data_IF_376512398014
#
_entry.id   IF_376512398014
#
_cell.length_a   1.000
_cell.length_b   1.000
_cell.length_c   1.000
_cell.angle_alpha   90.00
_cell.angle_beta   90.00
_cell.angle_gamma   90.00
#
_symmetry.space_group_name_H-M   'P 1'
#
loop_
_entity.id
_entity.type
_entity.pdbx_description
1 polymer ?
#
# COMPACT_ATOMS: atom_id res chain seq x y z
N UNK A 1 -19.04 -31.92 7.29
CA UNK A 1 -17.48 -32.44 7.90
C UNK A 1 -16.90 -32.95 7.05
N UNK A 2 -17.00 -33.83 6.58
CA UNK A 2 -16.08 -35.01 5.55
C UNK A 2 -15.53 -33.66 4.69
N UNK A 3 -16.27 -32.66 3.82
CA UNK A 3 -15.55 -32.32 2.65
C UNK A 3 -14.85 -31.65 3.09
N UNK A 4 -14.80 -30.34 4.12
CA UNK A 4 -14.13 -29.48 4.82
C UNK A 4 -13.14 -30.12 5.53
N UNK A 5 -12.66 -31.00 5.68
CA UNK A 5 -11.57 -32.07 5.60
C UNK A 5 -10.73 -32.54 5.12
N UNK A 6 -11.75 -33.05 3.78
CA UNK A 6 -10.46 -33.32 2.43
C UNK A 6 -10.14 -32.05 2.02
N UNK A 7 -11.07 -30.82 2.20
CA UNK A 7 -10.44 -29.87 1.98
C UNK A 7 -8.86 -28.59 2.25
N UNK A 8 -9.65 -29.26 3.92
CA UNK A 8 -7.82 -28.58 4.81
C UNK A 8 -6.89 -29.01 4.12
N UNK A 9 -7.07 -30.83 3.98
CA UNK A 9 -5.91 -31.84 3.96
C UNK A 9 -5.02 -31.16 2.50
N UNK A 10 -6.17 -30.80 1.47
CA UNK A 10 -5.74 -30.52 0.11
C UNK A 10 -4.88 -29.35 0.01
N UNK A 11 -5.45 -28.21 0.28
CA UNK A 11 -4.77 -26.90 1.19
C UNK A 11 -3.81 -27.04 1.84
N UNK A 12 -3.48 -27.74 2.79
CA UNK A 12 -2.28 -28.36 3.36
C UNK A 12 -1.03 -28.93 2.57
N UNK A 13 -1.40 -29.96 1.82
CA UNK A 13 -0.42 -30.69 0.77
C UNK A 13 0.04 -29.47 -0.03
N UNK A 14 -1.06 -28.71 -0.78
CA UNK A 14 -0.39 -28.01 -2.28
C UNK A 14 0.17 -26.71 -1.64
N UNK A 15 -0.07 -26.28 -0.63
CA UNK A 15 1.14 -25.07 0.15
C UNK A 15 2.21 -25.63 1.01
N UNK A 16 2.66 -26.95 0.76
CA UNK A 16 3.55 -27.84 0.66
C UNK A 16 5.14 -26.77 0.22
N UNK A 17 6.21 -26.40 0.70
CA UNK A 17 7.30 -25.62 0.87
C UNK A 17 6.76 -24.22 0.66
N UNK A 18 5.60 -23.90 0.89
CA UNK A 18 5.53 -22.40 0.91
C UNK A 18 5.53 -21.31 1.93
N UNK A 19 6.06 -20.22 2.30
CA UNK A 19 6.22 -19.48 3.39
C UNK A 19 6.11 -17.96 3.02
N UNK A 20 5.96 -17.22 3.75
CA UNK A 20 5.42 -15.76 4.01
C UNK A 20 6.12 -14.92 2.77
N UNK A 21 7.82 -15.59 3.04
CA UNK A 21 8.88 -14.80 2.02
C UNK A 21 8.88 -14.86 0.75
N UNK A 22 8.26 -15.80 0.53
CA UNK A 22 8.31 -16.49 -0.83
C UNK A 22 7.74 -15.37 -1.95
N UNK A 23 8.32 -14.88 -3.03
CA UNK A 23 7.64 -13.97 -4.06
C UNK A 23 6.21 -14.97 -4.87
N UNK A 24 5.03 -13.84 -4.80
CA UNK A 24 3.66 -14.49 -5.53
C UNK A 24 4.16 -15.09 -6.22
N UNK A 25 4.94 -14.61 -7.45
CA UNK A 25 5.29 -16.43 -8.76
C UNK A 25 6.03 -17.35 -8.32
N UNK A 26 6.80 -17.85 -7.36
CA UNK A 26 7.30 -18.76 -6.79
C UNK A 26 6.65 -19.33 -6.06
N UNK A 27 5.49 -18.73 -5.34
CA UNK A 27 4.61 -19.61 -4.59
C UNK A 27 3.58 -20.59 -5.18
N UNK A 28 3.19 -19.37 -6.73
CA UNK A 28 2.44 -19.97 -7.82
C UNK A 28 2.74 -20.85 -8.94
N UNK A 29 3.96 -21.00 -8.56
CA UNK A 29 4.67 -22.37 -9.44
C UNK A 29 5.11 -23.28 -8.76
N UNK A 30 5.44 -22.95 -7.62
CA UNK A 30 5.23 -24.24 -6.39
C UNK A 30 3.90 -24.96 -6.37
N UNK A 31 2.73 -24.05 -6.20
CA UNK A 31 1.79 -24.92 -5.74
C UNK A 31 0.98 -25.33 -7.34
N UNK A 32 1.42 -25.04 -8.67
CA UNK A 32 1.26 -25.96 -9.86
C UNK A 32 1.59 -27.12 -9.86
N UNK A 33 3.02 -26.87 -9.31
CA UNK A 33 3.86 -28.27 -9.10
C UNK A 33 3.12 -29.46 -8.25
N UNK A 34 2.63 -29.17 -6.95
CA UNK A 34 2.38 -29.91 -6.04
C UNK A 34 0.96 -30.12 -6.29
N UNK A 35 0.22 -29.27 -7.49
CA UNK A 35 -1.32 -29.81 -7.53
C UNK A 35 -0.73 -30.67 -8.55
N UNK A 36 0.30 -30.96 -9.63
CA UNK A 36 0.37 -31.84 -10.20
C UNK A 36 0.23 -32.97 -9.60
N UNK A 37 1.75 -33.04 -9.12
CA UNK A 37 2.68 -34.03 -8.15
C UNK A 37 1.69 -35.01 -7.66
N UNK A 38 0.46 -34.45 -6.53
CA UNK A 38 -0.01 -35.13 -5.56
C UNK A 38 -0.84 -36.16 -6.35
N UNK A 39 -1.80 -35.69 -7.40
CA UNK A 39 -2.58 -36.49 -8.05
C UNK A 39 -1.77 -38.02 -8.85
N UNK A 40 -0.46 -37.58 -9.06
CA UNK A 40 0.86 -38.09 -9.94
C UNK A 40 1.22 -39.52 -9.20
N UNK A 41 1.69 -39.09 -7.88
CA UNK A 41 1.54 -40.26 -6.51
C UNK A 41 0.85 -40.80 -6.97
N UNK A 42 -1.02 -40.78 -6.33
CA UNK A 42 -1.97 -41.64 -6.67
C UNK A 42 -2.10 -42.57 -7.56
N UNK A 43 -1.65 -41.84 -8.74
CA UNK A 43 -2.10 -43.09 -9.90
C UNK A 43 -0.82 -43.50 -10.16
N UNK A 44 0.43 -42.68 -10.26
CA UNK A 44 0.96 -44.19 -10.67
C UNK A 44 1.50 -45.04 -9.81
N UNK A 45 1.29 -44.88 -8.36
CA UNK A 45 0.96 -45.77 -7.06
C UNK A 45 -0.02 -46.84 -7.02
N UNK A 46 -1.37 -46.75 -7.70
CA UNK A 46 -2.45 -47.67 -8.49
C UNK A 46 -1.74 -48.36 -9.82
N UNK A 47 -1.85 -47.85 -10.43
CA UNK A 47 -1.05 -48.50 -11.67
C UNK A 47 0.16 -49.33 -11.58
N UNK A 48 1.44 -48.89 -10.39
CA UNK A 48 2.08 -50.14 -9.80
C UNK A 48 1.37 -51.26 -9.02
N UNK A 49 0.44 -51.41 -8.27
CA UNK A 49 -0.05 -51.98 -7.99
C UNK A 49 -1.03 -52.75 -9.10
N UNK A 50 -1.66 -52.32 -9.94
CA UNK A 50 -2.63 -52.73 -10.49
C UNK A 50 -1.61 -53.62 -11.86
N UNK A 51 -0.08 -53.15 -12.09
CA UNK A 51 0.83 -53.59 -12.59
C UNK A 51 1.21 -55.29 -12.17
N UNK A 52 1.52 -55.29 -10.90
CA UNK A 52 2.13 -56.51 -10.15
C UNK A 52 0.75 -57.56 -9.95
N UNK A 53 -0.37 -56.88 -9.99
CA UNK A 53 -2.03 -57.84 -9.98
C UNK A 53 -1.67 -58.46 -11.37
N UNK A 54 -1.60 -57.68 -12.57
CA UNK A 54 -1.21 -58.29 -13.66
C UNK A 54 -0.35 -59.28 -14.04
N UNK A 55 0.50 -59.40 -13.46
CA UNK A 55 1.76 -60.21 -13.91
C UNK A 55 2.57 -59.44 -14.77
N UNK A 56 3.16 -57.65 -14.65
CA UNK A 56 3.80 -57.15 -15.59
C UNK A 56 4.94 -56.00 -14.37
N UNK A 57 5.78 -57.36 -14.06
CA UNK A 57 6.80 -56.57 -13.06
C UNK A 57 7.57 -55.15 -13.14
N UNK A 58 7.99 -55.60 -14.59
CA UNK A 58 8.67 -54.56 -15.47
C UNK A 58 8.18 -52.73 -15.37
N UNK A 59 7.03 -53.23 -15.71
CA UNK A 59 5.84 -52.03 -16.13
C UNK A 59 5.61 -51.38 -14.49
N UNK A 60 5.49 -51.86 -13.30
CA UNK A 60 5.32 -52.04 -11.91
C UNK A 60 6.42 -51.17 -11.40
N UNK A 61 7.44 -51.60 -12.00
CA UNK A 61 9.15 -51.57 -11.64
C UNK A 61 8.84 -49.86 -11.65
N UNK A 62 8.31 -49.92 -13.30
CA UNK A 62 8.96 -47.85 -13.81
C UNK A 62 7.82 -47.05 -13.04
N UNK A 63 6.44 -48.06 -12.70
CA UNK A 63 5.59 -46.51 -12.22
C UNK A 63 5.76 -46.43 -10.86
N UNK A 64 6.87 -47.08 -9.90
CA UNK A 64 7.40 -47.24 -8.73
C UNK A 64 8.58 -45.87 -8.87
N UNK A 65 9.40 -46.14 -9.86
CA UNK A 65 10.12 -44.84 -9.89
C UNK A 65 9.52 -43.89 -10.46
N UNK A 66 8.31 -44.05 -11.33
CA UNK A 66 6.98 -42.65 -11.56
C UNK A 66 7.00 -41.87 -9.73
N UNK A 67 6.30 -42.93 -8.90
CA UNK A 67 5.81 -42.62 -8.17
C UNK A 67 7.09 -42.25 -7.03
N UNK A 68 7.92 -42.58 -6.41
CA UNK A 68 9.30 -41.51 -5.95
C UNK A 68 9.94 -40.62 -6.59
N UNK A 69 10.05 -40.43 -7.88
CA UNK A 69 9.90 -39.05 -8.51
C UNK A 69 9.26 -38.04 -8.46
N UNK A 70 7.58 -38.45 -8.70
CA UNK A 70 6.64 -37.20 -7.29
C UNK A 70 6.82 -36.43 -5.99
N UNK A 71 6.98 -37.87 -5.17
CA UNK A 71 7.46 -37.83 -4.05
C UNK A 71 8.94 -37.01 -3.87
N UNK A 72 9.87 -37.07 -4.54
CA UNK A 72 10.81 -36.06 -4.86
C UNK A 72 10.56 -34.78 -4.85
N UNK A 73 9.51 -34.45 -5.67
CA UNK A 73 9.36 -32.81 -6.18
C UNK A 73 8.67 -32.41 -4.88
N UNK A 74 8.11 -33.00 -4.24
CA UNK A 74 7.23 -32.66 -3.29
C UNK A 74 8.21 -32.16 -1.89
N UNK A 75 8.91 -33.38 -1.59
CA UNK A 75 9.93 -33.06 -0.80
C UNK A 75 11.18 -31.95 -0.95
N UNK A 76 11.51 -32.15 -1.85
CA UNK A 76 12.45 -30.44 -3.05
C UNK A 76 11.74 -29.55 -2.57
N UNK A 77 10.74 -29.32 -3.06
CA UNK A 77 9.60 -28.06 -2.68
C UNK A 77 9.46 -27.96 -1.13
N UNK A 78 9.12 -29.04 -0.16
CA UNK A 78 9.20 -28.73 1.13
C UNK A 78 10.62 -28.45 1.80
N UNK A 79 12.06 -28.58 0.96
CA UNK A 79 12.69 -28.09 1.45
C UNK A 79 13.27 -27.05 0.93
N UNK A 80 12.86 -26.38 -0.15
CA UNK A 80 12.54 -24.55 -0.49
C UNK A 80 13.63 -25.09 -1.70
N UNK A 81 13.89 -26.24 -2.28
CA UNK A 81 14.61 -26.55 -3.08
C UNK A 81 13.65 -26.26 -4.55
N UNK A 82 13.52 -24.84 -4.92
CA UNK A 82 12.28 -24.64 -6.43
C UNK A 82 13.16 -25.00 -7.51
N UNK A 83 14.25 -24.38 -7.71
CA UNK A 83 15.19 -25.02 -9.09
C UNK A 83 15.23 -26.29 -9.23
N UNK A 84 15.45 -26.91 -8.52
CA UNK A 84 15.53 -28.74 -8.38
C UNK A 84 14.69 -29.36 -8.49
N UNK A 85 13.10 -28.84 -7.78
CA UNK A 85 12.03 -29.67 -8.07
C UNK A 85 11.75 -29.33 -9.69
N UNK A 86 12.10 -28.24 -10.00
CA UNK A 86 11.14 -28.28 -11.54
C UNK A 86 12.29 -28.83 -12.27
N UNK A 87 13.17 -28.94 -12.38
CA UNK A 87 14.38 -29.35 -12.75
C UNK A 87 14.52 -30.60 -13.09
N UNK A 88 13.75 -31.45 -11.91
CA UNK A 88 13.56 -32.92 -11.66
C UNK A 88 12.43 -33.32 -12.13
N UNK A 89 11.17 -32.31 -12.66
CA UNK A 89 9.87 -32.23 -13.32
C UNK A 89 10.14 -32.46 -15.08
N UNK A 90 11.21 -31.92 -15.37
CA UNK A 90 11.38 -32.09 -17.39
C UNK A 90 12.18 -33.19 -17.24
N UNK A 91 13.27 -33.53 -16.30
CA UNK A 91 14.54 -34.95 -16.45
C UNK A 91 13.80 -36.17 -16.26
N UNK A 92 12.94 -36.39 -15.52
CA UNK A 92 11.92 -36.93 -14.97
C UNK A 92 10.76 -38.08 -15.94
N UNK A 93 10.17 -36.33 -16.25
CA UNK A 93 9.39 -36.89 -17.03
C UNK A 93 9.77 -37.15 -18.67
N UNK A 94 10.87 -36.65 -18.68
CA UNK A 94 11.36 -36.74 -20.71
C UNK A 94 12.18 -38.47 -20.86
N UNK A 95 12.86 -38.81 -19.71
CA UNK A 95 13.36 -39.94 -19.49
C UNK A 95 12.18 -41.12 -19.25
N UNK A 96 11.34 -41.41 -17.88
CA UNK A 96 10.28 -41.97 -17.57
C UNK A 96 9.58 -42.05 -18.90
N UNK A 97 8.74 -41.16 -18.84
CA UNK A 97 7.51 -41.08 -20.01
C UNK A 97 8.00 -41.11 -21.38
N UNK A 98 9.15 -41.03 -22.04
CA UNK A 98 9.65 -41.72 -23.27
C UNK A 98 9.85 -43.06 -23.35
N UNK A 99 10.97 -43.02 -21.95
CA UNK A 99 11.18 -44.84 -21.86
C UNK A 99 9.89 -45.93 -21.96
N UNK A 100 8.85 -45.31 -20.95
CA UNK A 100 8.13 -46.30 -20.55
C UNK A 100 7.35 -46.28 -21.99
N UNK A 101 6.98 -44.83 -22.87
CA UNK A 101 5.97 -44.92 -24.04
C UNK A 101 6.54 -45.68 -24.95
N UNK A 102 7.87 -45.80 -24.94
CA UNK A 102 8.72 -46.61 -26.51
C UNK A 102 8.76 -48.05 -26.05
N UNK A 103 9.19 -48.48 -25.13
CA UNK A 103 9.16 -49.98 -24.03
C UNK A 103 7.53 -50.76 -24.32
N UNK A 104 6.64 -49.85 -23.70
CA UNK A 104 5.36 -50.65 -23.20
C UNK A 104 4.40 -50.41 -24.15
N UNK A 105 4.65 -48.72 -24.68
CA UNK A 105 3.59 -48.39 -25.86
C UNK A 105 2.18 -48.50 -25.03
N UNK A 106 2.01 -48.08 -23.55
CA UNK A 106 1.13 -47.93 -22.63
C UNK A 106 0.66 -46.83 -22.73
N UNK A 107 0.24 -45.27 -23.55
CA UNK A 107 -0.32 -43.95 -23.67
C UNK A 107 0.78 -42.86 -22.60
N UNK A 108 1.79 -43.44 -21.45
CA UNK A 108 2.74 -42.40 -21.04
C UNK A 108 2.67 -41.19 -21.62
N UNK A 109 3.10 -41.76 -22.53
CA UNK A 109 3.62 -40.18 -23.30
C UNK A 109 2.94 -39.06 -23.70
N UNK A 110 1.51 -39.34 -23.32
CA UNK A 110 0.21 -38.30 -23.41
C UNK A 110 0.93 -37.30 -22.41
N UNK A 111 1.40 -37.87 -20.98
CA UNK A 111 1.97 -36.81 -19.96
C UNK A 111 2.86 -35.71 -20.43
N UNK A 112 3.46 -35.74 -21.31
CA UNK A 112 4.62 -35.37 -22.12
C UNK A 112 3.50 -33.74 -22.41
N UNK A 113 2.60 -33.93 -23.32
CA UNK A 113 1.53 -32.52 -23.36
C UNK A 113 1.38 -31.91 -22.11
N UNK A 114 1.08 -32.51 -20.69
CA UNK A 114 1.56 -31.60 -19.77
C UNK A 114 2.26 -31.22 -19.11
N UNK A 115 3.84 -31.85 -19.28
CA UNK A 115 4.60 -31.23 -19.27
C UNK A 115 5.03 -30.26 -19.92
N UNK A 116 5.00 -30.25 -21.26
CA UNK A 116 4.94 -28.96 -21.99
C UNK A 116 4.19 -27.56 -21.37
N UNK A 117 2.53 -28.02 -21.17
CA UNK A 117 2.10 -26.75 -20.56
C UNK A 117 2.43 -26.46 -19.44
N UNK A 118 2.88 -27.29 -18.55
CA UNK A 118 3.79 -27.05 -17.43
C UNK A 118 4.82 -25.48 -17.29
N UNK A 119 5.62 -26.55 -18.40
CA UNK A 119 7.12 -25.51 -19.03
C UNK A 119 6.54 -24.12 -19.12
N UNK A 120 5.44 -23.92 -20.29
CA UNK A 120 4.88 -22.45 -20.39
C UNK A 120 4.23 -22.18 -19.06
N UNK A 121 3.82 -22.36 -18.38
CA UNK A 121 3.16 -21.89 -16.82
C UNK A 121 4.21 -21.92 -16.14
N UNK A 122 5.70 -22.31 -15.91
CA UNK A 122 6.42 -21.73 -15.38
C UNK A 122 7.74 -21.15 -15.48
N UNK A 123 8.05 -21.24 -16.40
CA UNK A 123 9.25 -20.42 -16.85
C UNK A 123 9.00 -19.27 -18.40
N UNK A 124 9.51 -18.36 -18.09
CA UNK A 124 9.46 -16.74 -18.55
C UNK A 124 10.21 -16.75 -20.15
N UNK A 125 11.53 -17.91 -20.11
CA UNK A 125 13.09 -17.58 -21.09
C UNK A 125 12.25 -18.16 -22.11
N UNK A 126 11.80 -17.55 -23.25
CA UNK A 126 11.61 -17.77 -24.55
C UNK A 126 12.70 -18.99 -25.13
N UNK A 127 13.71 -18.32 -25.21
CA UNK A 127 15.03 -19.42 -25.69
C UNK A 127 14.82 -21.12 -25.12
N UNK A 128 14.73 -20.74 -23.58
CA UNK A 128 14.48 -22.38 -22.93
C UNK A 128 13.13 -22.95 -23.04
N UNK A 129 11.67 -22.13 -23.37
CA UNK A 129 10.25 -22.64 -23.94
C UNK A 129 11.09 -23.14 -25.25
N UNK A 130 11.14 -22.64 -26.48
CA UNK A 130 11.76 -23.02 -27.97
C UNK A 130 12.80 -24.62 -27.71
N UNK A 131 13.92 -24.36 -26.90
CA UNK A 131 14.51 -25.78 -26.56
C UNK A 131 14.09 -26.63 -25.83
N UNK A 132 13.08 -26.70 -25.04
CA UNK A 132 12.25 -27.74 -24.46
C UNK A 132 11.08 -28.39 -25.27
N UNK A 133 10.14 -26.97 -25.86
CA UNK A 133 9.11 -27.90 -26.57
C UNK A 133 9.97 -28.13 -27.88
N UNK A 134 10.48 -28.17 -28.60
CA UNK A 134 11.38 -29.25 -29.68
C UNK A 134 11.89 -30.32 -29.04
N UNK A 135 12.57 -30.35 -28.19
CA UNK A 135 12.75 -31.80 -27.36
C UNK A 135 12.10 -32.62 -26.85
N UNK A 136 10.80 -32.06 -25.97
CA UNK A 136 9.13 -32.68 -25.69
C UNK A 136 8.82 -33.31 -27.14
N UNK A 137 8.78 -32.13 -28.14
CA UNK A 137 7.83 -32.96 -29.10
C UNK A 137 8.61 -33.98 -30.47
N UNK A 138 10.18 -33.90 -30.03
CA UNK A 138 11.15 -35.13 -31.05
C UNK A 138 10.84 -36.03 -30.05
N UNK A 139 10.69 -36.13 -28.36
CA UNK A 139 10.46 -37.27 -27.68
C UNK A 139 9.23 -37.82 -28.23
N UNK A 140 8.53 -37.27 -28.46
CA UNK A 140 6.42 -37.87 -28.48
C UNK A 140 6.80 -38.35 -30.12
N UNK A 141 7.14 -37.75 -30.74
CA UNK A 141 7.55 -38.03 -32.40
C UNK A 141 8.60 -39.76 -32.38
N UNK A 142 9.40 -39.74 -31.12
CA UNK A 142 10.29 -40.87 -30.95
C UNK A 142 9.73 -42.09 -30.94
N UNK A 143 8.76 -41.97 -29.63
CA UNK A 143 7.98 -42.52 -29.27
C UNK A 143 7.13 -43.25 -29.94
N UNK A 144 6.16 -42.03 -30.62
CA UNK A 144 5.26 -42.80 -31.49
C UNK A 144 5.53 -43.52 -32.56
N UNK A 145 6.83 -43.03 -33.55
CA UNK A 145 7.45 -43.52 -35.32
C UNK A 145 7.99 -44.88 -34.93
N UNK A 146 9.13 -44.96 -33.45
CA UNK A 146 10.02 -45.76 -33.62
C UNK A 146 9.72 -47.23 -33.25
N UNK A 147 8.17 -47.27 -32.61
CA UNK A 147 7.83 -48.92 -32.22
C UNK A 147 7.00 -49.35 -33.52
N UNK A 148 6.92 -48.30 -34.64
CA UNK A 148 6.34 -48.45 -35.79
C UNK A 148 7.20 -49.68 -37.02
N UNK A 149 8.22 -48.16 -36.86
CA UNK A 149 9.58 -48.94 -37.44
C UNK A 149 10.26 -50.25 -36.85
N UNK A 150 10.18 -50.81 -35.88
CA UNK A 150 10.37 -51.95 -35.13
C UNK A 150 9.32 -52.92 -34.79
N UNK A 151 8.12 -52.43 -35.66
CA UNK A 151 7.10 -53.51 -34.91
C UNK A 151 6.86 -53.83 -33.89
N UNK A 152 7.33 -52.97 -32.78
CA UNK A 152 6.78 -53.57 -31.30
C UNK A 152 5.27 -53.05 -31.29
N UNK A 153 4.99 -54.48 -30.11
CA UNK A 153 3.44 -54.11 -30.10
C UNK A 153 3.56 -53.81 -28.86
N UNK A 154 1.92 -53.20 -28.80
CA UNK A 154 1.38 -52.75 -27.36
C UNK A 154 1.52 -53.70 -26.44
N UNK A 155 2.21 -53.49 -24.93
CA UNK A 155 2.22 -54.80 -23.83
C UNK A 155 0.94 -54.44 -23.11
N UNK A 156 -0.29 -53.57 -23.40
CA UNK A 156 -0.96 -53.15 -22.43
C UNK A 156 -2.73 -52.88 -23.40
N UNK A 157 -4.07 -53.39 -23.01
CA UNK A 157 -4.42 -53.22 -23.30
C UNK A 157 -4.99 -51.22 -24.22
N UNK A 158 -5.93 -51.48 -25.69
CA UNK A 158 -6.19 -50.62 -26.01
C UNK A 158 -6.89 -49.02 -25.23
N UNK A 159 -8.10 -49.74 -24.02
CA UNK A 159 -8.65 -49.21 -22.98
C UNK A 159 -7.74 -48.61 -21.86
N UNK A 160 -6.44 -49.11 -21.89
CA UNK A 160 -5.58 -48.40 -21.17
C UNK A 160 -4.68 -46.67 -21.54
N UNK A 161 -4.35 -47.20 -22.92
CA UNK A 161 -4.02 -46.07 -23.74
C UNK A 161 -4.74 -44.81 -23.61
N UNK A 162 -6.31 -45.33 -24.12
CA UNK A 162 -7.13 -44.56 -24.05
C UNK A 162 -7.57 -43.49 -22.46
N UNK A 163 -7.41 -44.54 -21.25
CA UNK A 163 -7.72 -44.14 -19.93
C UNK A 163 -6.24 -42.95 -19.72
N UNK A 164 -4.79 -43.04 -19.83
CA UNK A 164 -3.89 -42.44 -19.99
C UNK A 164 -4.18 -41.41 -20.06
N UNK A 165 -4.80 -41.10 -21.65
CA UNK A 165 -5.01 -39.82 -22.83
C UNK A 165 -5.88 -38.85 -22.33
N UNK A 166 -7.26 -39.67 -21.49
CA UNK A 166 -8.00 -38.78 -20.94
C UNK A 166 -7.68 -38.35 -19.21
N UNK A 167 -6.60 -39.31 -18.94
CA UNK A 167 -6.16 -38.44 -17.73
C UNK A 167 -5.03 -37.23 -18.01
N UNK A 168 -4.31 -37.80 -18.87
CA UNK A 168 -3.71 -36.59 -18.91
C UNK A 168 -3.93 -35.10 -19.54
N UNK A 169 -5.03 -35.61 -20.49
CA UNK A 169 -6.05 -34.01 -20.92
C UNK A 169 -6.69 -33.68 -19.96
N UNK A 170 -7.13 -34.52 -18.74
CA UNK A 170 -8.21 -33.92 -17.64
C UNK A 170 -6.58 -32.82 -16.66
N UNK A 171 -6.01 -33.80 -16.67
CA UNK A 171 -4.38 -32.85 -15.62
C UNK A 171 -4.50 -31.51 -16.03
N UNK A 172 -4.25 -31.58 -17.70
CA UNK A 172 -3.81 -30.43 -18.50
C UNK A 172 -5.38 -29.53 -18.02
N UNK A 173 -6.39 -29.94 -18.14
CA UNK A 173 -7.48 -29.01 -18.20
C UNK A 173 -7.26 -28.35 -16.22
N UNK A 174 -7.10 -29.07 -15.74
CA UNK A 174 -6.69 -28.73 -14.04
C UNK A 174 -5.92 -27.58 -13.99
N UNK A 175 -4.53 -27.60 -14.50
CA UNK A 175 -3.47 -26.54 -14.69
C UNK A 175 -3.85 -25.85 -15.42
N UNK A 176 -4.77 -25.25 -16.48
CA UNK A 176 -5.00 -24.35 -17.00
C UNK A 176 -6.18 -23.81 -16.56
N UNK A 177 -7.07 -24.59 -15.50
CA UNK A 177 -7.91 -23.53 -14.32
C UNK A 177 -7.45 -23.07 -13.77
N UNK A 178 -6.36 -23.81 -13.31
CA UNK A 178 -5.49 -22.93 -12.00
C UNK A 178 -4.79 -22.06 -12.40
N UNK A 179 -4.36 -21.98 -13.62
CA UNK A 179 -3.60 -20.99 -13.79
C UNK A 179 -4.45 -19.74 -14.55
N UNK A 180 -5.84 -19.99 -15.10
CA UNK A 180 -6.63 -19.04 -15.35
C UNK A 180 -7.22 -18.30 -13.82
N UNK A 181 -7.55 -19.23 -12.49
CA UNK A 181 -7.64 -18.47 -11.33
C UNK A 181 -6.88 -17.35 -10.95
N UNK A 182 -5.65 -18.05 -11.10
CA UNK A 182 -4.50 -17.39 -10.52
C UNK A 182 -4.38 -15.84 -11.36
N UNK A 183 -4.35 -16.17 -12.82
CA UNK A 183 -4.24 -14.54 -13.43
C UNK A 183 -5.26 -13.73 -13.59
N UNK A 184 -6.12 -14.07 -13.18
CA UNK A 184 -7.64 -13.39 -13.13
C UNK A 184 -7.16 -12.65 -11.67
N UNK A 185 -6.83 -13.40 -10.16
CA UNK A 185 -6.60 -12.87 -8.69
C UNK A 185 -5.48 -11.64 -9.31
N UNK A 186 -4.46 -11.48 -10.41
CA UNK A 186 -3.47 -11.05 -10.28
C UNK A 186 -4.01 -9.96 -11.06
N UNK A 187 -4.76 -9.99 -12.08
CA UNK A 187 -5.08 -9.17 -12.80
C UNK A 187 -6.13 -7.69 -11.91
N UNK A 188 -6.68 -8.47 -11.08
CA UNK A 188 -7.69 -7.83 -10.12
C UNK A 188 -6.61 -6.99 -9.35
N UNK A 189 -6.25 -7.53 -8.79
CA UNK A 189 -5.11 -6.54 -7.74
C UNK A 189 -4.02 -5.60 -8.34
N UNK A 190 -3.88 -5.85 -9.51
CA UNK A 190 -3.12 -4.66 -10.00
C UNK A 190 -3.55 -3.67 -10.46
N UNK A 191 -5.06 -4.02 -10.98
CA UNK A 191 -6.14 -3.01 -11.19
C UNK A 191 -6.63 -1.84 -9.77
N UNK A 192 -6.81 -2.73 -8.52
CA UNK A 192 -6.71 -1.99 -7.65
C UNK A 192 -5.53 -1.29 -7.03
N UNK A 193 -4.07 -1.63 -7.22
CA UNK A 193 -3.10 -0.77 -7.30
C UNK A 193 -3.44 0.21 -8.17
N UNK A 194 -3.84 0.36 -9.14
CA UNK A 194 -3.89 1.32 -10.54
C UNK A 194 -4.44 2.41 -10.06
N UNK A 195 -5.92 1.78 -9.76
CA UNK A 195 -6.84 2.55 -9.47
C UNK A 195 -6.53 3.82 -7.98
N UNK A 196 -5.71 2.79 -7.05
CA UNK A 196 -5.36 3.62 -5.84
C UNK A 196 -4.08 4.78 -6.38
N UNK A 197 -3.36 4.24 -6.84
CA UNK A 197 -2.54 5.38 -7.61
C UNK A 197 -3.18 6.47 -8.62
N UNK A 198 -3.84 6.08 -9.40
CA UNK A 198 -4.97 7.00 -10.06
C UNK A 198 -5.52 8.50 -8.94
N UNK A 199 -6.14 7.66 -7.78
CA UNK A 199 -6.47 8.47 -6.66
C UNK A 199 -5.96 9.04 -6.48
N UNK A 200 -4.21 9.09 -5.73
CA UNK A 200 -3.83 9.71 -5.71
C UNK A 200 -2.49 10.48 -6.33
N UNK A 201 -2.97 10.41 -8.08
CA UNK A 201 -1.91 11.02 -8.87
C UNK A 201 -3.27 12.64 -9.01
N UNK A 202 -4.71 12.35 -9.17
CA UNK A 202 -5.37 13.46 -9.55
C UNK A 202 -5.50 14.45 -8.11
N UNK A 203 -5.62 13.69 -6.73
CA UNK A 203 -5.42 14.71 -5.79
C UNK A 203 -3.99 15.52 -5.58
N UNK A 204 -2.76 15.08 -6.16
CA UNK A 204 -1.70 15.45 -5.91
C UNK A 204 -1.88 17.12 -7.29
N UNK A 205 -2.75 16.34 -8.65
CA UNK A 205 -2.70 17.73 -9.59
C UNK A 205 -3.82 18.26 -9.23
N UNK A 206 -4.89 18.08 -8.68
CA UNK A 206 -5.60 19.03 -7.45
C UNK A 206 -4.92 20.17 -6.76
N UNK A 207 -4.32 19.45 -5.92
CA UNK A 207 -3.58 20.27 -5.08
C UNK A 207 -2.56 21.12 -6.22
N UNK A 208 -1.64 20.91 -6.74
CA UNK A 208 -1.24 21.83 -7.53
C UNK A 208 -1.91 22.77 -8.38
N UNK A 209 -3.01 22.24 -9.04
CA UNK A 209 -3.70 23.40 -9.32
C UNK A 209 -4.56 24.47 -8.29
N UNK A 210 -4.61 24.37 -7.25
CA UNK A 210 -4.92 25.38 -5.94
C UNK A 210 -3.74 26.03 -5.27
N UNK A 211 -2.57 25.32 -5.60
CA UNK A 211 -1.27 25.91 -5.54
C UNK A 211 -0.89 26.98 -6.05
N UNK A 212 -1.12 26.64 -7.83
CA UNK A 212 -1.02 27.80 -8.71
C UNK A 212 -1.33 29.19 -8.88
N UNK A 213 -3.06 28.58 -8.26
CA UNK A 213 -3.62 29.53 -8.29
C UNK A 213 -3.36 30.39 -6.88
N UNK A 214 -3.21 30.01 -6.19
CA UNK A 214 -2.96 31.09 -4.62
C UNK A 214 -1.69 31.63 -4.88
N UNK A 215 -0.54 30.57 -5.69
CA UNK A 215 0.72 31.87 -6.21
C UNK A 215 0.31 32.96 -7.30
N UNK A 216 -0.29 32.57 -7.91
CA UNK A 216 -0.75 33.50 -9.05
C UNK A 216 -1.59 34.87 -8.46
N UNK A 217 -2.14 35.16 -7.96
CA UNK A 217 -2.94 35.92 -7.53
C UNK A 217 -2.30 36.72 -6.97
N UNK A 218 -1.35 36.68 -5.75
CA UNK A 218 -0.60 37.68 -5.07
C UNK A 218 0.43 38.21 -5.75
N UNK A 219 0.56 37.47 -7.08
CA UNK A 219 1.59 37.47 -7.76
C UNK A 219 1.43 38.64 -8.72
N UNK A 220 -0.02 38.64 -9.07
CA UNK A 220 -0.21 39.87 -9.97
C UNK A 220 -0.72 40.79 -8.98
N UNK A 221 -1.22 40.87 -8.05
CA UNK A 221 -1.53 42.54 -7.20
C UNK A 221 -0.32 42.71 -7.01
N UNK A 222 1.13 42.11 -6.46
CA UNK A 222 2.44 42.72 -6.37
C UNK A 222 2.70 43.31 -7.51
N UNK A 223 2.62 42.39 -9.21
CA UNK A 223 2.76 43.32 -10.07
C UNK A 223 2.18 44.56 -10.67
N UNK A 224 0.73 44.51 -10.31
CA UNK A 224 -0.07 45.69 -10.15
C UNK A 224 0.46 46.93 -9.73
N UNK A 225 0.88 46.81 -8.61
CA UNK A 225 1.21 47.76 -7.60
C UNK A 225 2.60 48.32 -7.84
N UNK A 226 3.74 47.26 -8.38
CA UNK A 226 5.11 47.88 -8.87
C UNK A 226 4.86 48.82 -10.02
N UNK A 227 3.86 47.91 -10.93
CA UNK A 227 3.72 49.18 -12.19
C UNK A 227 2.53 50.46 -11.76
N UNK A 228 2.03 50.46 -10.79
CA UNK A 228 1.85 51.77 -10.68
C UNK A 228 2.52 52.60 -9.78
N UNK A 229 3.28 51.93 -9.12
CA UNK A 229 4.73 52.80 -8.40
C UNK A 229 5.48 53.41 -10.01
N UNK A 230 5.91 52.51 -10.59
CA UNK A 230 6.46 53.24 -11.78
C UNK A 230 6.06 54.12 -12.94
N UNK A 231 4.65 54.75 -12.50
CA UNK A 231 4.35 55.23 -13.41
C UNK A 231 3.77 56.95 -12.69
N UNK A 232 4.69 57.41 -11.56
CA UNK A 232 4.58 57.93 -10.82
C UNK A 232 3.24 59.53 -10.83
N UNK A 233 2.05 58.49 -10.30
CA UNK A 233 0.89 59.41 -10.04
C UNK A 233 0.77 59.31 -8.84
N UNK A 234 1.30 58.84 -7.70
CA UNK A 234 0.85 59.12 -6.21
C UNK A 234 1.78 59.64 -5.26
N UNK A 235 0.59 60.30 -4.35
CA UNK A 235 0.97 60.80 -2.98
C UNK A 235 1.33 60.30 -2.13
N UNK A 236 2.85 60.52 -1.28
CA UNK A 236 3.70 60.22 -0.45
C UNK A 236 2.26 59.32 0.56
N UNK A 237 1.45 59.45 0.57
CA UNK A 237 0.21 58.62 1.63
C UNK A 237 -0.30 57.56 0.80
N UNK A 238 -0.79 57.92 -0.28
CA UNK A 238 -0.82 56.29 -1.09
C UNK A 238 0.30 55.59 -1.39
N UNK A 239 1.58 55.71 -1.48
CA UNK A 239 2.94 55.44 -1.80
C UNK A 239 2.56 54.42 -0.37
N UNK A 240 2.91 54.79 0.76
CA UNK A 240 2.96 54.28 2.38
C UNK A 240 1.65 53.01 2.61
N UNK A 241 0.37 53.43 1.69
CA UNK A 241 -0.68 52.64 2.25
C UNK A 241 -0.51 51.39 1.18
N UNK A 242 -0.12 51.26 0.12
CA UNK A 242 0.40 50.58 -0.99
C UNK A 242 1.75 49.68 -0.71
N UNK A 243 2.39 50.20 -0.54
CA UNK A 243 3.60 49.54 0.72
C UNK A 243 3.58 48.49 1.86
N UNK A 244 2.33 48.75 2.64
CA UNK A 244 2.15 48.02 3.58
C UNK A 244 1.04 47.03 3.17
N UNK A 245 0.33 47.06 2.14
CA UNK A 245 -0.85 45.98 1.28
C UNK A 245 0.63 45.63 0.74
N UNK A 246 1.25 45.54 -0.01
CA UNK A 246 2.19 44.62 -0.91
C UNK A 246 3.29 44.51 0.06
N UNK A 247 3.60 44.54 1.07
CA UNK A 247 4.13 43.85 2.36
C UNK A 247 3.07 42.66 3.36
N UNK A 248 2.12 42.74 3.13
CA UNK A 248 1.08 41.97 3.71
C UNK A 248 0.97 41.08 2.84
N UNK A 249 0.73 41.12 1.47
CA UNK A 249 0.40 40.06 -0.39
C UNK A 249 1.97 38.85 0.22
N UNK A 250 3.16 39.94 0.23
CA UNK A 250 4.75 38.87 0.12
C UNK A 250 4.50 38.26 1.46
N UNK A 251 4.34 38.24 2.70
CA UNK A 251 4.08 37.99 3.64
C UNK A 251 3.57 36.74 3.97
N UNK A 252 2.26 36.48 2.56
CA UNK A 252 0.98 35.85 3.25
C UNK A 252 1.49 34.96 1.93
N UNK A 253 2.51 35.43 0.84
CA UNK A 253 3.01 34.16 -0.44
C UNK A 253 3.85 33.66 0.38
N UNK A 254 5.07 34.34 0.95
CA UNK A 254 5.95 33.37 1.60
C UNK A 254 5.43 32.07 2.70
N UNK A 255 4.68 32.41 3.30
CA UNK A 255 3.46 31.14 4.42
C UNK A 255 3.08 30.36 3.48
N UNK A 256 2.45 30.68 2.23
CA UNK A 256 2.05 30.09 1.52
C UNK A 256 2.56 28.49 0.79
N UNK A 257 3.79 29.54 0.28
CA UNK A 257 5.30 28.76 -0.33
C UNK A 257 5.90 27.75 0.91
N UNK A 258 6.19 28.10 2.07
CA UNK A 258 6.54 27.46 3.33
C UNK A 258 5.66 26.22 3.67
N UNK A 259 4.39 26.29 3.40
CA UNK A 259 3.54 25.55 3.79
C UNK A 259 3.58 24.48 2.91
N UNK A 260 3.61 24.94 1.22
CA UNK A 260 3.78 23.80 0.01
C UNK A 260 5.24 22.93 0.63
N UNK A 261 6.46 23.66 0.62
CA UNK A 261 7.66 22.94 0.88
C UNK A 261 8.04 21.93 1.87
N UNK A 262 7.24 22.73 3.20
CA UNK A 262 7.22 21.12 4.01
C UNK A 262 5.95 20.04 3.35
N UNK A 263 4.85 20.32 3.03
CA UNK A 263 3.95 19.66 2.21
C UNK A 263 5.03 18.77 1.40
N UNK A 264 5.47 18.98 0.53
CA UNK A 264 6.79 18.33 -0.64
C UNK A 264 7.24 17.89 -0.55
N UNK A 265 7.96 18.01 0.43
CA UNK A 265 9.12 17.86 1.46
C UNK A 265 8.88 15.77 2.17
N UNK A 266 7.87 16.60 2.81
CA UNK A 266 7.22 15.09 3.56
C UNK A 266 6.80 14.13 2.51
N UNK A 267 6.15 14.35 1.45
CA UNK A 267 5.87 13.55 0.33
C UNK A 267 6.79 12.69 -0.57
N UNK A 268 8.16 13.43 -0.59
CA UNK A 268 9.22 12.98 -1.03
C UNK A 268 9.89 11.62 -0.04
N UNK A 269 10.24 12.28 0.95
CA UNK A 269 10.98 11.51 1.77
C UNK A 269 10.41 10.06 2.60
N UNK A 270 8.74 10.33 2.58
CA UNK A 270 7.66 9.89 3.50
C UNK A 270 8.07 10.68 4.75
N UNK A 271 7.05 11.32 5.60
CA UNK A 271 7.13 12.02 6.78
C UNK A 271 8.16 10.81 7.64
N UNK A 272 9.44 11.12 7.92
CA UNK A 272 9.78 10.76 8.96
C UNK A 272 9.18 11.32 10.07
N UNK A 273 7.99 10.59 10.91
CA UNK A 273 8.06 11.28 11.67
C UNK A 273 8.55 11.08 13.63
N UNK A 274 8.79 11.66 14.05
CA UNK A 274 9.94 11.57 15.11
C UNK A 274 8.97 11.83 16.51
N UNK A 275 8.02 10.72 16.91
CA UNK A 275 7.32 11.35 18.37
C UNK A 275 8.31 10.94 19.49
N UNK A 276 8.27 12.33 20.27
CA UNK A 276 8.62 12.20 21.63
C UNK A 276 7.58 12.55 22.24
N UNK A 277 8.17 12.35 23.69
CA UNK A 277 7.58 13.12 24.88
C UNK A 277 7.73 14.72 24.84
N UNK A 278 6.67 15.22 24.35
CA UNK A 278 6.40 16.75 24.36
C UNK A 278 5.69 17.73 25.63
N UNK A 279 5.96 18.33 26.39
CA UNK A 279 4.85 19.26 27.37
C UNK A 279 4.10 20.09 26.54
N UNK A 280 2.45 20.02 26.27
CA UNK A 280 2.34 20.51 25.85
C UNK A 280 1.80 22.25 26.31
N UNK A 281 2.31 22.84 27.80
CA UNK A 281 2.04 23.92 27.99
C UNK A 281 3.53 25.07 27.65
N UNK A 282 4.88 24.54 27.50
CA UNK A 282 5.79 25.37 26.66
C UNK A 282 5.29 25.59 25.10
N UNK A 283 4.79 24.87 24.81
CA UNK A 283 4.90 24.42 22.70
C UNK A 283 3.61 25.23 22.85
N UNK A 284 2.18 25.61 23.44
CA UNK A 284 1.40 26.31 23.32
C UNK A 284 1.92 27.65 23.55
N UNK A 285 2.78 28.01 24.16
CA UNK A 285 3.27 29.39 24.55
C UNK A 285 4.01 29.55 23.81
N UNK A 286 5.04 29.06 23.34
CA UNK A 286 5.86 29.15 21.97
C UNK A 286 5.14 29.42 20.49
N UNK A 287 3.72 28.41 20.52
CA UNK A 287 3.09 28.90 19.58
C UNK A 287 2.26 30.17 19.88
N UNK A 288 1.88 30.87 20.75
CA UNK A 288 1.04 32.42 21.36
C UNK A 288 2.22 33.47 21.22
N UNK A 289 3.43 33.34 21.44
CA UNK A 289 4.39 34.65 21.37
C UNK A 289 4.59 34.88 19.95
N UNK A 290 4.31 34.11 19.23
CA UNK A 290 4.25 34.46 17.43
C UNK A 290 3.16 35.74 17.50
N UNK A 291 1.86 34.87 17.79
CA UNK A 291 0.85 36.03 17.36
C UNK A 291 0.04 37.16 18.45
N UNK A 292 1.25 37.45 19.62
CA UNK A 292 1.16 38.00 20.62
C UNK A 292 0.53 39.93 20.17
N UNK A 293 1.56 39.94 18.50
CA UNK A 293 0.91 41.40 17.87
C UNK A 293 -0.21 41.52 17.46
N UNK A 294 -0.79 40.31 17.07
CA UNK A 294 -2.34 40.48 16.44
C UNK A 294 -3.48 40.03 17.21
N UNK A 295 -2.90 39.31 18.68
CA UNK A 295 -3.67 38.79 19.86
C UNK A 295 -3.97 40.77 20.11
N UNK A 296 -3.17 41.34 20.59
CA UNK A 296 -3.30 42.98 20.97
C UNK A 296 -3.70 43.65 20.10
N UNK A 297 -3.66 43.66 18.85
CA UNK A 297 -4.54 44.47 17.51
C UNK A 297 -5.71 44.26 17.80
N UNK A 298 -6.00 43.13 17.78
CA UNK A 298 -7.49 42.68 17.80
C UNK A 298 -8.18 42.61 19.27
N UNK A 299 -7.40 43.23 20.35
CA UNK A 299 -8.07 43.13 21.59
C UNK A 299 -8.77 42.03 22.35
N UNK A 300 -8.39 40.47 21.62
CA UNK A 300 -8.24 39.40 22.36
C UNK A 300 -7.99 39.15 23.52
N UNK A 301 -9.03 38.62 23.93
CA UNK A 301 -8.69 37.75 25.29
C UNK A 301 -8.14 35.92 25.60
N UNK A 302 -7.11 35.60 26.08
CA UNK A 302 -6.80 34.39 26.30
C UNK A 302 -7.45 34.08 27.93
N UNK A 303 -7.58 32.83 27.13
CA UNK A 303 -8.09 32.28 28.46
C UNK A 303 -7.34 30.52 28.18
N UNK A 304 -6.19 30.30 29.05
CA UNK A 304 -5.59 29.09 28.76
C UNK A 304 -5.47 28.48 30.11
N UNK A 305 -6.41 26.92 29.82
CA UNK A 305 -6.23 25.81 30.94
C UNK A 305 -5.55 24.65 30.55
N UNK A 306 -4.35 24.73 29.97
CA UNK A 306 -3.35 23.78 30.12
C UNK A 306 -2.44 23.59 31.07
N UNK A 307 -2.53 22.75 31.43
CA UNK A 307 -1.38 21.85 32.70
C UNK A 307 0.17 21.79 32.03
N UNK A 308 0.92 22.28 33.23
CA UNK A 308 2.69 22.81 32.85
C UNK A 308 2.84 21.27 32.66
N UNK A 309 2.31 20.01 33.37
CA UNK A 309 2.97 18.77 33.23
C UNK A 309 2.48 17.93 32.37
N UNK A 310 1.16 17.77 31.57
CA UNK A 310 0.67 17.46 30.32
C UNK A 310 1.71 17.18 29.44
N UNK A 311 2.25 15.69 29.03
CA UNK A 311 3.01 15.78 27.81
C UNK A 311 1.85 14.62 26.98
N UNK A 312 2.79 14.60 25.98
CA UNK A 312 2.05 14.44 24.69
C UNK A 312 3.13 13.39 24.10
N UNK A 313 2.91 12.12 23.37
CA UNK A 313 3.70 11.72 22.28
C UNK A 313 3.52 12.34 20.76
N UNK A 314 4.09 12.51 20.54
CA UNK A 314 4.11 13.85 19.39
C UNK A 314 5.28 13.82 18.24
N UNK A 315 5.27 14.27 17.37
CA UNK A 315 6.56 15.22 16.84
C UNK A 315 6.44 16.75 16.83
N UNK A 316 7.28 17.11 17.56
CA UNK A 316 7.20 18.38 18.00
C UNK A 316 6.82 19.63 17.29
N UNK A 317 7.92 19.09 16.00
CA UNK A 317 7.47 19.57 14.65
C UNK A 317 6.34 20.04 14.22
N UNK A 318 5.87 18.96 13.88
CA UNK A 318 4.30 18.51 13.30
C UNK A 318 3.43 19.44 14.47
N UNK A 319 3.44 18.75 15.69
CA UNK A 319 2.67 19.34 16.52
C UNK A 319 2.87 21.23 16.32
N UNK A 320 3.85 21.67 16.95
CA UNK A 320 4.00 23.49 16.61
C UNK A 320 3.47 23.70 15.22
N UNK A 321 3.45 23.14 14.44
CA UNK A 321 2.88 23.40 13.11
C UNK A 321 0.83 23.17 13.36
N UNK A 322 0.34 22.52 13.48
CA UNK A 322 -0.76 22.52 14.05
C UNK A 322 -1.33 23.35 15.05
N UNK A 323 -0.60 23.80 16.28
CA UNK A 323 -0.90 24.80 16.80
C UNK A 323 -1.02 26.14 16.37
N UNK A 324 0.27 26.66 15.31
CA UNK A 324 0.46 28.07 15.09
C UNK A 324 -0.75 27.71 13.78
N UNK A 325 -1.57 26.83 13.11
CA UNK A 325 -2.19 26.97 12.31
C UNK A 325 -3.71 27.35 13.03
N UNK A 326 -4.38 26.36 13.98
CA UNK A 326 -5.27 26.50 14.67
C UNK A 326 -5.16 27.76 15.70
N UNK A 327 -3.85 28.53 16.04
CA UNK A 327 -4.03 29.90 16.79
C UNK A 327 -4.55 31.28 15.75
N UNK A 328 -3.50 30.74 14.42
CA UNK A 328 -3.93 31.66 13.13
C UNK A 328 -5.19 31.54 13.40
N UNK A 329 -5.84 30.39 12.78
CA UNK A 329 -7.30 30.64 12.90
C UNK A 329 -8.38 30.70 13.56
N UNK A 330 -8.10 30.75 14.69
CA UNK A 330 -8.86 31.17 15.84
C UNK A 330 -8.59 33.09 16.08
N UNK A 331 -7.58 33.66 15.90
CA UNK A 331 -7.36 34.71 16.05
C UNK A 331 -8.27 35.31 14.90
N UNK A 332 -8.01 35.07 13.22
CA UNK A 332 -8.64 35.25 12.27
C UNK A 332 -9.90 35.49 12.13
N UNK A 333 -10.80 33.99 12.85
CA UNK A 333 -11.92 33.97 12.06
C UNK A 333 -13.13 34.57 13.79
N UNK A 334 -11.90 35.09 15.23
CA UNK A 334 -12.78 35.70 16.44
C UNK A 334 -13.08 37.07 15.58
N UNK A 335 -14.40 37.97 16.67
CA UNK A 335 -15.02 39.09 16.90
C UNK A 335 -13.79 39.75 17.09
N UNK A 336 -14.04 41.47 16.97
CA UNK A 336 -13.11 41.90 18.02
C UNK A 336 -13.18 42.18 19.74
N UNK A 337 -12.47 42.03 20.75
CA UNK A 337 -12.77 41.83 21.78
C UNK A 337 -13.12 40.34 22.45
N UNK A 338 -13.22 39.43 21.13
CA UNK A 338 -13.32 37.89 21.69
C UNK A 338 -12.80 37.12 22.47
N UNK A 339 -12.97 36.28 23.20
CA UNK A 339 -11.95 35.16 23.63
C UNK A 339 -11.58 33.90 22.75
N UNK A 340 -10.82 33.96 22.74
CA UNK A 340 -9.99 32.53 22.44
C UNK A 340 -9.54 31.73 23.69
N UNK A 341 -10.12 30.34 23.67
CA UNK A 341 -9.72 29.48 24.95
C UNK A 341 -8.99 28.32 24.26
N UNK A 342 -7.98 27.86 25.13
CA UNK A 342 -7.24 27.07 25.06
C UNK A 342 -6.91 26.09 26.09
N UNK A 343 -7.35 24.89 25.74
CA UNK A 343 -6.99 23.95 27.09
C UNK A 343 -7.23 22.52 26.81
N UNK A 344 -6.55 21.65 27.78
CA UNK A 344 -6.09 20.64 27.67
C UNK A 344 -6.64 19.77 28.30
N UNK A 345 -7.24 18.67 28.44
CA UNK A 345 -7.59 17.58 29.45
C UNK A 345 -6.88 15.93 28.77
N UNK A 346 -6.69 15.22 30.04
CA UNK A 346 -5.84 14.08 29.52
C UNK A 346 -6.47 13.03 30.26
N UNK A 347 -6.97 11.85 29.64
CA UNK A 347 -7.30 10.88 30.24
C UNK A 347 -5.94 9.79 30.21
N UNK A 348 -5.62 8.32 30.96
CA UNK A 348 -4.58 7.57 31.05
C UNK A 348 -4.06 7.26 29.81
N UNK A 349 -4.60 7.76 28.40
CA UNK A 349 -4.34 6.93 27.24
C UNK A 349 -4.20 8.41 26.24
N UNK A 350 -4.67 9.21 26.19
CA UNK A 350 -4.88 10.19 25.49
C UNK A 350 -4.91 11.05 26.00
N UNK A 351 -4.37 12.53 25.36
CA UNK A 351 -4.48 13.79 25.50
C UNK A 351 -5.10 14.59 24.57
N UNK A 352 -6.54 15.30 25.24
CA UNK A 352 -7.44 16.22 24.51
C UNK A 352 -7.06 17.44 24.58
N UNK A 353 -6.44 18.13 23.22
CA UNK A 353 -6.37 19.57 23.33
C UNK A 353 -7.06 20.78 22.37
N UNK A 354 -7.76 21.21 23.45
CA UNK A 354 -9.16 21.98 22.35
C UNK A 354 -8.63 23.56 22.26
N UNK A 355 -8.83 24.09 20.95
CA UNK A 355 -8.51 25.35 20.55
C UNK A 355 -10.11 25.91 20.15
N UNK A 356 -10.71 26.56 21.01
CA UNK A 356 -12.01 27.62 20.77
C UNK A 356 -12.15 29.18 20.43
N UNK A 357 -12.40 29.56 19.51
CA UNK A 357 -12.73 31.07 18.95
C UNK A 357 -14.09 31.49 19.32
N UNK A 358 -14.49 32.47 19.91
CA UNK A 358 -16.02 33.27 19.55
C UNK A 358 -16.52 34.29 18.11
N UNK A 359 -16.28 33.29 17.49
CA UNK A 359 -15.71 33.91 16.40
C UNK A 359 -17.05 33.66 15.35
N UNK A 360 -17.19 33.90 13.77
CA UNK A 360 -18.08 33.78 13.05
C UNK A 360 -18.74 32.20 13.21
N UNK A 361 -18.11 31.57 13.49
CA UNK A 361 -18.76 30.05 13.59
C UNK A 361 -18.64 29.66 11.70
N UNK A 362 -18.94 28.09 11.75
CA UNK A 362 -19.28 27.39 10.32
C UNK A 362 -20.69 26.59 10.01
N UNK A 363 -21.20 26.82 9.10
CA UNK A 363 -21.88 25.85 8.63
C UNK A 363 -21.83 24.30 8.51
N UNK A 364 -22.62 23.32 8.76
CA UNK A 364 -22.49 21.84 8.72
C UNK A 364 -21.44 21.24 7.38
N UNK A 365 -22.00 22.09 6.72
CA UNK A 365 -21.78 21.74 5.08
C UNK A 365 -20.38 21.94 4.72
N UNK A 366 -19.70 23.47 5.49
CA UNK A 366 -18.29 23.35 5.55
C UNK A 366 -17.28 22.72 6.54
N UNK A 367 -17.93 22.24 7.65
CA UNK A 367 -17.83 21.23 8.60
C UNK A 367 -16.83 19.74 8.18
N UNK A 368 -17.89 19.37 7.50
CA UNK A 368 -17.39 17.89 6.41
C UNK A 368 -16.66 17.96 5.06
N UNK A 369 -16.36 19.17 4.86
CA UNK A 369 -15.10 19.35 3.78
C UNK A 369 -14.15 20.21 4.39
N UNK A 370 -13.78 20.54 5.80
CA UNK A 370 -12.90 21.42 6.00
C UNK A 370 -11.65 20.89 6.19
N UNK A 371 -11.61 19.93 5.61
CA UNK A 371 -10.02 18.67 6.12
C UNK A 371 -9.92 18.10 4.53
N UNK A 372 -10.39 18.29 3.87
CA UNK A 372 -10.42 18.12 2.34
C UNK A 372 -9.48 19.06 1.32
N UNK A 373 -8.68 18.39 0.05
CA UNK A 373 -8.45 19.55 -1.02
C UNK A 373 -9.66 19.87 -1.63
N UNK A 374 -9.33 21.61 -1.97
CA UNK A 374 -10.42 21.87 -2.80
C UNK A 374 -11.48 22.89 -1.82
N UNK A 375 -11.45 22.60 -0.86
CA UNK A 375 -12.50 23.57 0.03
C UNK A 375 -12.00 25.16 -0.70
N UNK A 376 -13.01 26.25 -0.63
CA UNK A 376 -12.83 27.22 -0.21
C UNK A 376 -12.41 27.93 0.60
N UNK A 377 -11.69 28.91 0.73
CA UNK A 377 -11.25 29.15 1.93
C UNK A 377 -12.29 30.83 2.24
N UNK A 378 -12.65 30.55 3.48
CA UNK A 378 -13.44 32.22 3.92
C UNK A 378 -12.76 33.38 3.91
N UNK A 379 -13.08 34.59 4.36
CA UNK A 379 -12.57 35.56 4.80
C UNK A 379 -12.65 35.45 6.01
N UNK A 380 -11.69 36.29 6.96
CA UNK A 380 -11.60 36.70 7.89
C UNK A 380 -12.50 37.81 8.59
N UNK A 381 -12.47 37.74 9.85
CA UNK A 381 -13.20 39.26 10.21
C UNK A 381 -12.74 40.77 9.77
N UNK A 382 -11.62 40.66 9.70
CA UNK A 382 -11.09 42.08 9.20
C UNK A 382 -10.58 41.56 7.79
N UNK A 383 -11.12 40.48 6.71
CA UNK A 383 -10.70 40.43 5.52
C UNK A 383 -9.07 39.64 5.03
N UNK A 384 -8.84 39.04 5.71
CA UNK A 384 -7.67 38.35 6.40
C UNK A 384 -8.02 37.24 4.74
N UNK A 385 -7.47 36.35 4.33
CA UNK A 385 -8.04 35.05 2.83
C UNK A 385 -6.90 34.10 3.59
N UNK A 386 -7.23 33.30 3.61
CA UNK A 386 -6.76 31.89 4.20
C UNK A 386 -5.92 30.78 2.93
N UNK A 387 -5.02 30.22 3.06
CA UNK A 387 -4.65 29.73 1.60
C UNK A 387 -5.69 27.97 1.64
N UNK A 388 -6.45 27.97 2.35
CA UNK A 388 -7.19 26.44 2.67
C UNK A 388 -6.75 25.28 2.49
N UNK A 389 -5.17 25.27 2.76
CA UNK A 389 -4.23 24.49 3.12
C UNK A 389 -3.81 23.39 4.23
N UNK A 390 -4.14 24.63 4.95
CA UNK A 390 -3.36 24.62 6.93
C UNK A 390 -4.23 23.22 7.40
N UNK A 391 -5.42 23.56 7.42
CA UNK A 391 -6.07 22.52 8.38
C UNK A 391 -5.77 20.98 7.50
N UNK A 392 -5.80 20.91 6.48
CA UNK A 392 -5.98 19.65 5.61
C UNK A 392 -4.25 18.94 5.79
N UNK A 393 -3.17 19.84 6.07
CA UNK A 393 -1.93 19.68 6.47
C UNK A 393 -1.97 19.16 8.41
N UNK A 394 -2.76 20.20 8.86
CA UNK A 394 -2.97 19.62 10.56
C UNK A 394 -3.77 18.69 10.65
N UNK A 395 -4.64 18.22 9.42
CA UNK A 395 -5.55 16.57 9.58
C UNK A 395 -4.17 15.41 9.63
N UNK A 396 -3.77 15.55 8.36
CA UNK A 396 -2.40 14.83 7.98
C UNK A 396 -1.06 14.47 9.42
N UNK A 397 -0.69 15.47 9.80
CA UNK A 397 -0.07 15.84 10.66
C UNK A 397 -0.26 14.74 12.22
N UNK A 398 -1.75 14.98 12.63
CA UNK A 398 -2.27 14.48 13.62
C UNK A 398 -2.13 12.95 13.37
N UNK A 399 -2.95 12.79 12.39
CA UNK A 399 -3.18 11.38 11.69
C UNK A 399 -1.64 10.31 11.89
N UNK A 400 -0.75 11.16 12.05
CA UNK A 400 0.72 10.86 11.66
C UNK A 400 1.45 10.50 12.76
N UNK A 401 0.89 11.66 13.86
CA UNK A 401 0.80 11.63 15.35
C UNK A 401 -0.19 9.92 15.99
N UNK A 402 -0.84 9.66 15.46
CA UNK A 402 -2.10 8.42 15.80
C UNK A 402 -2.83 9.25 16.89
N UNK A 403 -3.25 10.48 16.07
CA UNK A 403 -4.09 11.43 16.90
C UNK A 403 -5.25 11.33 15.90
N UNK A 404 -6.61 12.00 16.27
CA UNK A 404 -7.89 12.42 15.73
C UNK A 404 -7.57 14.05 15.70
N UNK A 405 -8.09 14.81 14.45
CA UNK A 405 -8.66 16.26 14.38
C UNK A 405 -10.24 16.27 14.46
N UNK A 406 -11.06 17.05 15.23
CA UNK A 406 -12.62 16.98 15.06
C UNK A 406 -12.58 18.82 15.15
N UNK A 407 -13.96 18.85 14.67
CA UNK A 407 -14.07 20.75 14.62
C UNK A 407 -15.95 20.14 14.88
N UNK A 408 -16.39 21.56 16.49
CA UNK A 408 -17.24 21.63 16.36
C UNK A 408 -17.80 23.38 16.33
N UNK A 409 -18.83 23.61 15.48
CA UNK A 409 -18.89 24.98 14.89
C UNK A 409 -20.39 25.22 14.29
N UNK A 410 -20.89 26.70 14.69
CA UNK A 410 -22.61 26.67 14.35
C UNK A 410 -21.57 28.37 14.34
N UNK A 411 -23.00 29.14 13.13
CA UNK A 411 -23.26 30.13 12.55
C UNK A 411 -23.09 30.95 13.73
N UNK A 412 -21.94 31.96 13.98
CA UNK A 412 -22.26 32.98 15.10
C UNK A 412 -22.09 32.76 16.53
N UNK A 413 -21.60 31.22 16.55
CA UNK A 413 -21.01 30.67 17.90
C UNK A 413 -19.58 30.16 18.01
N UNK A 414 -19.18 30.64 17.40
CA UNK A 414 -17.62 30.46 17.29
C UNK A 414 -17.39 28.95 16.64
N UNK A 415 -15.80 28.61 16.60
CA UNK A 415 -15.31 27.49 16.09
C UNK A 415 -14.48 26.74 17.49
N UNK A 416 -14.56 25.64 17.35
CA UNK A 416 -13.79 24.69 18.42
C UNK A 416 -13.19 23.29 18.30
N UNK A 417 -12.01 23.74 18.00
CA UNK A 417 -11.08 22.44 17.33
C UNK A 417 -10.74 21.60 18.67
N UNK A 418 -10.70 20.46 18.42
CA UNK A 418 -10.33 19.40 19.15
C UNK A 418 -9.13 18.61 18.51
N UNK A 419 -8.22 18.29 18.86
CA UNK A 419 -7.11 17.60 18.85
C UNK A 419 -6.88 16.26 20.47
N UNK A 420 -7.02 15.16 19.50
CA UNK A 420 -6.61 14.09 20.32
C UNK A 420 -5.44 12.90 19.64
N UNK A 421 -4.58 13.09 21.17
CA UNK A 421 -2.91 12.70 20.73
C UNK A 421 -2.41 11.57 22.05
N UNK A 422 -1.69 10.52 21.68
CA UNK A 422 -1.28 9.75 22.50
C UNK A 422 -0.87 10.49 23.52
N UNK A 423 -0.81 9.55 25.19
CA UNK A 423 -0.33 10.36 26.00
C UNK A 423 1.12 10.31 26.10
N UNK A 424 1.97 11.43 26.48
CA UNK A 424 3.16 10.94 26.76
C UNK A 424 3.59 10.37 27.79
N UNK A 425 4.71 9.53 28.22
CA UNK A 425 5.18 9.39 29.61
C UNK A 425 5.67 10.50 30.12
N UNK A 426 4.85 10.73 32.04
CA UNK A 426 5.64 11.95 32.89
C UNK A 426 7.26 12.02 33.01
N UNK A 427 7.81 12.50 32.92
CA UNK A 427 9.43 12.99 33.01
C UNK A 427 9.12 13.11 34.53
N UNK A 428 10.05 13.12 35.68
CA UNK A 428 10.84 13.34 36.47
C UNK A 428 11.15 14.70 36.59
N UNK A 429 11.47 15.64 37.46
CA UNK A 429 11.81 16.59 37.56
C UNK A 429 13.22 16.50 37.48
N UNK A 430 13.98 15.91 37.82
CA UNK A 430 15.28 15.44 37.21
C UNK A 430 15.90 15.20 35.83
N UNK A 431 14.72 14.73 35.61
CA UNK A 431 15.26 14.33 33.64
C UNK A 431 14.58 15.86 33.14
N UNK A 432 14.03 16.57 33.59
CA UNK A 432 14.00 17.77 32.75
C UNK A 432 15.26 18.72 32.90
N UNK A 433 15.41 18.98 33.90
CA UNK A 433 16.61 19.70 34.92
C UNK A 433 17.87 19.35 33.38
N UNK A 434 18.13 17.81 33.38
CA UNK A 434 19.17 17.21 32.83
C UNK A 434 19.21 18.03 31.12
N UNK A 435 17.73 17.73 30.83
CA UNK A 435 17.85 17.99 29.36
C UNK A 435 17.96 19.71 29.15
N UNK A 436 17.74 20.38 30.19
CA UNK A 436 17.85 22.21 29.82
C UNK A 436 19.35 22.26 30.14
N UNK A 437 20.12 21.72 30.51
CA UNK A 437 21.95 21.54 30.43
C UNK A 437 22.66 20.95 29.76
N UNK A 438 22.07 20.07 29.10
CA UNK A 438 23.19 19.93 27.70
C UNK A 438 22.48 20.49 26.77
#
# INVERSE_FOLDING_TARGET
MFFRKIANYWNAVVNTGIHPGLSFIETRRTKLLNIVAIPGVVLTLYFCVLNLVQHRPLLALVNLIHTLADVLILYLNKKRRYLEARAAVIVFALLLYGISGFFFRNGVEFYLILVLVLIYLIYDNKWLLGFLSVLIISVIALVYYAPVIWDLKPLVPSGRILANLVIALGMVVIALIYFKSVHTEYQEQTEDQRKALDVLNRDKVKLFSVIAHDIRSPLATLEGLLLMFSNNHYSETDMKSAAVELHLKVSQLGETLNNLLRWTAGQMKGFHTEPADVLLAPLVNDALSTFEPNIRQKGLKLDMSVDGRTPVYADTNQLMIVLRNLISNAIKFSHQEGTITISASSDNKNVCLSVSDQGMGMDRERQETLFTFGYKPSYGTAGERGSGIGLVLCAEFIRQNNGEITVESAPGKGTTFRLTLPAGQEKTLEEIEEEWWA
#
